data_IF_852649152040
#
_entry.id   IF_852649152040
#
_cell.length_a   1.000
_cell.length_b   1.000
_cell.length_c   1.000
_cell.angle_alpha   90.00
_cell.angle_beta   90.00
_cell.angle_gamma   90.00
#
_symmetry.space_group_name_H-M   'P 1'
#
loop_
_entity.id
_entity.type
_entity.pdbx_description
1 polymer ?
#
# COMPACT_ATOMS: atom_id res chain seq x y z
N UNK A 1 -7.34 -107.29 17.48
CA UNK A 1 -6.20 -106.93 17.61
C UNK A 1 -6.27 -105.29 17.72
N UNK A 2 -5.62 -104.96 18.78
CA UNK A 2 -5.97 -103.60 19.12
C UNK A 2 -4.69 -102.86 19.04
N UNK A 3 -4.73 -101.79 18.16
CA UNK A 3 -3.20 -101.04 17.88
C UNK A 3 -3.06 -99.77 19.04
N UNK A 4 -2.24 -100.37 20.12
CA UNK A 4 -2.19 -99.11 21.51
C UNK A 4 -1.16 -98.08 20.92
N UNK A 5 -1.94 -96.78 20.72
CA UNK A 5 -1.09 -95.49 20.30
C UNK A 5 -0.22 -95.44 21.49
N UNK A 6 1.01 -95.46 20.92
CA UNK A 6 2.33 -95.02 21.92
C UNK A 6 1.86 -93.85 22.61
N UNK A 7 1.52 -93.30 23.74
CA UNK A 7 1.56 -92.42 24.70
C UNK A 7 2.68 -91.48 25.02
N UNK A 8 3.92 -92.65 24.46
CA UNK A 8 5.32 -91.98 24.55
C UNK A 8 5.40 -90.93 23.08
N UNK A 9 5.04 -91.10 21.95
CA UNK A 9 5.15 -90.73 20.83
C UNK A 9 3.89 -89.11 20.98
N UNK A 10 2.70 -89.65 21.42
CA UNK A 10 1.54 -88.32 21.94
C UNK A 10 2.41 -87.40 22.75
N UNK A 11 3.06 -87.41 23.33
CA UNK A 11 4.35 -86.49 24.29
C UNK A 11 4.89 -85.90 24.03
N UNK A 12 5.67 -86.95 22.80
CA UNK A 12 7.20 -86.40 22.00
C UNK A 12 6.53 -85.25 21.10
N UNK A 13 5.11 -85.47 20.23
CA UNK A 13 4.98 -84.50 19.67
C UNK A 13 4.43 -83.43 20.46
N UNK A 14 3.66 -83.26 21.54
CA UNK A 14 3.12 -82.13 22.20
C UNK A 14 4.07 -81.45 22.94
N UNK A 15 5.51 -82.02 23.02
CA UNK A 15 6.54 -81.45 23.82
C UNK A 15 7.07 -80.48 22.42
N UNK A 16 7.16 -81.18 21.35
CA UNK A 16 7.81 -80.32 19.72
C UNK A 16 7.25 -79.51 19.86
N UNK A 17 5.94 -79.16 19.95
CA UNK A 17 4.72 -77.98 19.83
C UNK A 17 5.37 -77.00 21.10
N UNK A 18 5.42 -77.12 22.04
CA UNK A 18 5.52 -76.15 23.26
C UNK A 18 7.17 -75.37 23.40
N UNK A 19 7.93 -76.11 22.19
CA UNK A 19 9.25 -75.76 22.55
C UNK A 19 9.79 -75.10 21.22
N UNK A 20 9.00 -74.37 20.18
CA UNK A 20 9.04 -73.59 19.54
C UNK A 20 8.74 -72.11 19.46
N UNK A 21 8.37 -72.00 20.65
CA UNK A 21 8.06 -70.04 20.92
C UNK A 21 9.26 -69.85 21.05
N UNK A 22 9.36 -68.65 20.74
CA UNK A 22 10.01 -67.32 21.14
C UNK A 22 10.07 -67.36 22.30
N UNK A 23 11.53 -67.48 22.94
CA UNK A 23 11.97 -67.04 24.64
C UNK A 23 11.11 -66.25 24.96
N UNK A 24 10.49 -65.51 25.90
CA UNK A 24 9.67 -64.35 26.64
C UNK A 24 10.20 -63.36 26.38
N UNK A 25 11.60 -63.67 26.46
CA UNK A 25 13.03 -62.40 26.67
C UNK A 25 12.52 -62.01 25.50
N UNK A 26 12.81 -62.38 24.34
CA UNK A 26 13.17 -62.15 22.91
C UNK A 26 11.76 -61.64 22.40
N UNK A 27 10.45 -61.92 23.00
CA UNK A 27 9.09 -61.50 22.72
C UNK A 27 9.35 -60.07 23.06
N UNK A 28 9.31 -59.61 24.36
CA UNK A 28 9.60 -58.58 25.00
C UNK A 28 10.62 -57.77 24.38
N UNK A 29 11.63 -58.07 24.26
CA UNK A 29 12.47 -57.07 23.39
C UNK A 29 12.31 -56.39 22.11
N UNK A 30 11.58 -57.44 20.84
CA UNK A 30 10.91 -56.65 20.04
C UNK A 30 9.68 -56.07 20.02
N UNK A 31 8.94 -55.90 21.06
CA UNK A 31 8.07 -55.34 21.59
C UNK A 31 8.74 -53.69 21.42
N UNK A 32 9.68 -53.76 22.95
CA UNK A 32 10.21 -52.73 23.34
C UNK A 32 10.88 -51.91 21.94
N UNK A 33 11.66 -52.65 21.46
CA UNK A 33 12.25 -52.22 20.32
C UNK A 33 11.60 -51.67 18.97
N UNK A 34 10.05 -52.38 18.84
CA UNK A 34 9.08 -51.70 17.68
C UNK A 34 8.63 -50.91 18.60
N UNK A 35 8.38 -50.63 19.61
CA UNK A 35 7.84 -49.39 20.63
C UNK A 35 8.93 -47.92 20.64
N UNK A 36 9.94 -48.56 20.30
CA UNK A 36 11.31 -47.13 19.70
C UNK A 36 11.52 -46.87 18.65
N UNK A 37 11.20 -48.04 17.92
CA UNK A 37 10.70 -47.62 16.57
C UNK A 37 10.00 -46.66 15.92
N UNK A 38 8.66 -46.88 16.62
CA UNK A 38 7.11 -46.12 16.18
C UNK A 38 7.17 -44.89 16.63
N UNK A 39 8.25 -44.84 17.85
CA UNK A 39 8.39 -43.33 18.63
C UNK A 39 9.57 -42.37 17.75
N UNK A 40 10.23 -43.21 17.19
CA UNK A 40 11.79 -42.45 16.53
C UNK A 40 10.88 -42.27 14.86
N UNK A 41 9.79 -43.03 14.28
CA UNK A 41 9.06 -42.61 13.28
C UNK A 41 8.27 -41.65 13.50
N UNK A 42 7.79 -41.46 14.49
CA UNK A 42 6.92 -40.49 14.80
C UNK A 42 7.35 -39.26 15.20
N UNK A 43 8.13 -39.66 15.50
CA UNK A 43 9.44 -37.91 16.24
C UNK A 43 9.89 -37.41 14.64
N UNK A 44 10.15 -38.21 13.48
CA UNK A 44 10.71 -37.80 12.45
C UNK A 44 9.18 -37.16 11.44
N UNK A 45 8.44 -38.18 11.18
CA UNK A 45 7.00 -37.38 10.73
C UNK A 45 6.96 -36.00 11.07
N UNK A 46 6.17 -35.96 12.77
CA UNK A 46 5.55 -34.95 13.27
C UNK A 46 6.99 -33.37 12.75
N UNK A 47 8.57 -33.72 13.05
CA UNK A 47 9.63 -32.82 12.66
C UNK A 47 9.15 -32.27 10.97
N UNK A 48 9.13 -33.85 10.25
CA UNK A 48 8.76 -33.20 8.79
C UNK A 48 7.62 -32.55 8.49
N UNK A 49 6.81 -32.64 9.52
CA UNK A 49 5.15 -32.37 8.78
C UNK A 49 5.39 -30.09 9.69
N UNK A 50 6.43 -30.28 10.35
CA UNK A 50 6.58 -29.02 10.95
C UNK A 50 7.43 -28.22 9.71
N UNK A 51 8.26 -28.49 9.42
CA UNK A 51 9.03 -28.32 8.24
C UNK A 51 8.42 -27.87 6.95
N UNK A 52 7.64 -28.63 6.36
CA UNK A 52 6.63 -28.74 5.59
C UNK A 52 5.96 -27.62 5.79
N UNK A 53 5.10 -27.83 6.82
CA UNK A 53 3.96 -26.68 6.74
C UNK A 53 4.64 -24.91 6.72
N UNK A 54 6.14 -25.16 7.20
CA UNK A 54 6.77 -23.73 7.33
C UNK A 54 7.14 -23.40 5.92
N UNK A 55 7.88 -24.57 5.23
CA UNK A 55 7.67 -24.22 3.58
C UNK A 55 6.16 -24.19 2.95
N UNK A 56 5.29 -24.81 3.43
CA UNK A 56 3.85 -24.55 2.50
C UNK A 56 2.83 -23.02 2.57
N UNK A 57 3.24 -22.60 3.55
CA UNK A 57 3.07 -21.46 4.15
C UNK A 57 4.41 -20.07 4.25
N UNK A 58 4.72 -19.71 3.10
CA UNK A 58 6.13 -18.76 3.41
C UNK A 58 5.36 -17.17 3.81
N UNK A 59 5.74 -17.05 4.83
CA UNK A 59 4.82 -16.33 5.11
C UNK A 59 5.69 -14.58 4.22
N UNK A 60 5.18 -13.87 3.80
CA UNK A 60 6.19 -12.82 2.76
C UNK A 60 6.85 -11.83 3.96
N UNK A 61 8.16 -11.47 3.06
CA UNK A 61 9.08 -11.32 4.39
C UNK A 61 8.27 -9.75 4.12
N UNK A 62 7.73 -8.97 4.00
CA UNK A 62 7.28 -7.58 4.37
C UNK A 62 5.93 -8.06 5.58
N UNK A 63 5.59 -9.05 6.02
CA UNK A 63 4.85 -9.32 7.21
C UNK A 63 5.70 -9.26 8.40
N UNK A 64 4.80 -8.74 9.05
CA UNK A 64 5.40 -8.59 10.52
C UNK A 64 4.60 -9.39 11.41
N UNK A 65 4.69 -10.63 12.02
CA UNK A 65 3.50 -11.62 12.46
C UNK A 65 4.35 -11.64 14.31
N UNK A 66 3.63 -11.19 15.19
CA UNK A 66 3.70 -11.52 16.60
C UNK A 66 3.75 -10.18 17.26
N UNK A 67 2.18 -11.04 18.66
CA UNK A 67 1.66 -9.79 19.14
C UNK A 67 2.68 -8.42 20.05
N UNK A 68 3.82 -9.04 20.32
CA UNK A 68 4.96 -8.40 20.74
C UNK A 68 6.00 -7.22 20.37
N UNK A 69 5.64 -7.91 18.56
CA UNK A 69 6.53 -6.84 18.03
C UNK A 69 5.66 -5.81 17.10
N UNK A 70 4.20 -6.07 17.06
CA UNK A 70 2.77 -5.53 16.13
C UNK A 70 2.46 -4.85 17.76
N UNK A 71 2.32 -4.70 19.02
CA UNK A 71 2.09 -3.78 20.27
C UNK A 71 3.54 -3.10 20.13
N UNK A 72 4.52 -3.58 19.82
CA UNK A 72 5.94 -1.99 19.80
C UNK A 72 5.77 -1.44 18.49
N UNK A 73 5.28 -1.79 17.60
CA UNK A 73 4.83 -0.52 16.62
C UNK A 73 4.00 0.25 16.63
N UNK A 74 2.44 -0.06 17.53
CA UNK A 74 1.91 0.76 17.69
C UNK A 74 1.81 1.76 18.75
N UNK A 75 2.71 1.14 19.83
CA UNK A 75 3.46 1.77 20.66
C UNK A 75 3.87 2.92 20.91
N UNK A 76 5.27 2.78 19.30
CA UNK A 76 5.92 3.42 18.85
C UNK A 76 5.50 4.73 18.09
N UNK A 77 4.33 3.79 17.10
CA UNK A 77 3.03 5.12 16.67
C UNK A 77 2.28 5.83 17.64
N UNK A 78 1.88 5.01 18.76
CA UNK A 78 1.10 5.92 20.12
C UNK A 78 2.22 7.02 20.52
N UNK A 79 3.17 7.23 20.87
CA UNK A 79 4.39 7.67 21.40
C UNK A 79 4.36 9.29 20.21
N UNK A 80 5.03 8.60 19.22
CA UNK A 80 4.95 9.91 18.21
C UNK A 80 3.42 10.03 17.37
N UNK A 81 2.61 9.89 18.16
CA UNK A 81 1.06 10.65 17.46
C UNK A 81 0.97 10.44 16.02
N UNK A 82 1.52 8.85 15.24
CA UNK A 82 1.45 9.09 13.98
C UNK A 82 -0.21 8.92 13.73
N UNK A 83 -0.46 9.73 13.10
CA UNK A 83 -1.69 9.46 12.10
C UNK A 83 -2.06 8.26 11.71
N UNK A 84 -2.96 7.78 11.80
CA UNK A 84 -3.96 6.29 10.67
C UNK A 84 -4.22 7.22 9.93
N UNK A 85 -4.92 6.28 8.82
CA UNK A 85 -5.87 6.11 7.99
C UNK A 85 -6.57 5.02 7.89
N UNK A 86 -8.43 4.80 8.44
CA UNK A 86 -8.43 3.65 8.07
C UNK A 86 -9.67 3.96 7.04
N UNK A 87 -10.22 2.62 6.60
CA UNK A 87 -10.82 2.69 5.18
C UNK A 87 -11.76 1.32 5.30
N UNK A 88 -12.86 1.39 4.93
CA UNK A 88 -13.82 0.07 4.59
C UNK A 88 -12.96 -1.16 3.97
N UNK A 89 -13.20 -2.35 3.97
CA UNK A 89 -12.39 -3.25 2.93
C UNK A 89 -13.62 -3.43 1.91
N UNK A 90 -13.36 -2.71 1.11
CA UNK A 90 -14.47 -2.86 -0.70
C UNK A 90 -13.67 -3.13 -1.45
N UNK A 91 -13.91 -4.18 -2.88
CA UNK A 91 -13.57 -4.72 -3.72
C UNK A 91 -13.73 -3.53 -4.95
N UNK A 92 -15.13 -2.51 -5.05
CA UNK A 92 -15.61 -2.06 -5.77
C UNK A 92 -15.62 -0.62 -5.86
N UNK A 93 -15.18 0.17 -4.58
CA UNK A 93 -15.69 1.25 -4.41
C UNK A 93 -14.14 1.90 -3.67
N UNK A 94 -14.21 3.36 -4.58
CA UNK A 94 -13.03 4.39 -4.20
C UNK A 94 -13.10 4.34 -2.95
N UNK A 95 -12.14 3.83 -1.95
CA UNK A 95 -11.81 3.68 -0.26
C UNK A 95 -11.94 5.24 0.12
N UNK A 96 -12.95 5.26 0.89
CA UNK A 96 -13.41 6.83 1.76
C UNK A 96 -12.20 6.40 2.74
N UNK A 97 -10.93 6.93 3.06
CA UNK A 97 -10.15 7.34 4.02
C UNK A 97 -10.50 8.11 5.24
N UNK A 98 -10.69 7.36 6.31
CA UNK A 98 -11.12 8.01 7.35
C UNK A 98 -9.81 8.68 8.30
N UNK A 99 -9.05 9.80 8.64
CA UNK A 99 -8.27 10.17 9.97
C UNK A 99 -8.29 9.51 10.81
N UNK A 100 -7.62 8.78 12.01
CA UNK A 100 -7.44 8.56 13.27
C UNK A 100 -6.54 9.05 14.17
N UNK A 101 -6.44 8.97 15.03
CA UNK A 101 -5.25 8.87 16.05
C UNK A 101 -5.60 7.54 16.60
N UNK A 102 -4.03 6.95 17.46
CA UNK A 102 -4.24 5.85 18.48
C UNK A 102 -4.53 7.07 19.79
N UNK A 103 -5.62 6.49 20.78
CA UNK A 103 -5.65 7.19 21.97
C UNK A 103 -5.18 6.37 23.12
N UNK A 104 -5.64 4.45 23.11
CA UNK A 104 -4.64 3.65 23.70
C UNK A 104 -4.80 2.84 23.07
N UNK A 105 -3.70 1.64 23.54
CA UNK A 105 -3.34 0.52 23.77
C UNK A 105 -3.11 -0.54 24.13
N UNK A 106 -4.09 -1.17 24.78
CA UNK A 106 -4.25 -2.20 25.57
C UNK A 106 -4.71 -3.63 25.44
N UNK A 107 -5.79 -4.13 25.16
CA UNK A 107 -5.82 -5.84 24.27
C UNK A 107 -6.50 -5.56 23.29
N UNK A 108 -6.92 -3.90 23.02
CA UNK A 108 -7.69 -3.72 21.37
C UNK A 108 -6.57 -2.29 21.34
N UNK A 109 -6.86 -1.81 19.77
CA UNK A 109 -6.55 -0.97 19.62
C UNK A 109 -7.18 0.29 19.65
N UNK A 110 -7.61 1.25 20.35
CA UNK A 110 -8.49 2.25 20.43
C UNK A 110 -8.25 3.78 19.62
N UNK A 111 -9.30 3.42 18.28
CA UNK A 111 -9.21 4.83 17.14
C UNK A 111 -9.43 6.08 17.87
N UNK A 112 -8.98 6.96 17.97
CA UNK A 112 -9.82 8.33 17.94
C UNK A 112 -10.39 8.94 16.64
N UNK A 113 -11.45 9.52 15.91
CA UNK A 113 -11.65 10.66 14.90
C UNK A 113 -12.33 11.38 15.90
N UNK A 114 -12.62 12.59 14.72
CA UNK A 114 -13.87 13.16 14.63
C UNK A 114 -15.37 13.00 14.68
N UNK A 115 -16.20 13.08 15.45
CA UNK A 115 -17.75 13.10 15.56
C UNK A 115 -18.31 13.65 13.87
N UNK A 116 -18.81 12.24 13.43
CA UNK A 116 -19.16 12.55 11.61
C UNK A 116 -20.56 11.80 11.65
N UNK A 117 -21.72 12.22 10.74
CA UNK A 117 -23.00 11.97 10.55
C UNK A 117 -22.36 10.27 9.46
N UNK A 118 -23.23 9.62 10.29
CA UNK A 118 -23.42 8.09 9.68
C UNK A 118 -22.32 7.27 10.66
N UNK A 119 -20.91 8.02 11.52
CA UNK A 119 -20.58 6.78 12.48
C UNK A 119 -21.56 6.37 13.24
N UNK A 120 -21.59 4.62 13.48
CA UNK A 120 -22.45 4.22 14.33
C UNK A 120 -22.55 3.00 14.47
N UNK A 121 -23.05 2.18 15.74
CA UNK A 121 -23.32 0.55 15.43
C UNK A 121 -23.20 0.11 14.27
N UNK A 122 -23.83 0.22 12.91
CA UNK A 122 -23.71 -0.51 11.51
C UNK A 122 -22.35 -0.95 11.35
N UNK A 123 -21.40 -0.06 12.09
CA UNK A 123 -19.67 -0.57 11.61
C UNK A 123 -18.96 -1.16 12.03
N UNK A 124 -19.62 -1.73 13.49
CA UNK A 124 -19.52 -3.14 13.83
C UNK A 124 -19.36 -4.35 13.51
N UNK A 125 -18.44 -5.22 13.36
CA UNK A 125 -18.47 -6.34 12.89
C UNK A 125 -17.40 -6.33 11.60
N UNK A 126 -17.45 -5.16 11.29
CA UNK A 126 -16.26 -4.47 9.51
C UNK A 126 -15.36 -4.86 9.73
N UNK A 127 -14.80 -5.15 8.53
CA UNK A 127 -13.53 -5.19 8.15
C UNK A 127 -12.85 -3.85 7.52
N UNK A 128 -11.96 -3.47 8.09
CA UNK A 128 -11.15 -2.43 7.59
C UNK A 128 -9.74 -2.85 7.53
N UNK A 129 -9.37 -2.03 6.52
CA UNK A 129 -7.84 -1.51 6.31
C UNK A 129 -7.09 -0.20 6.78
N UNK A 130 -5.73 -0.34 7.97
CA UNK A 130 -5.60 1.03 8.40
C UNK A 130 -4.22 1.10 7.72
N UNK A 131 -3.63 2.29 7.63
CA UNK A 131 -2.46 2.45 7.01
C UNK A 131 -1.81 3.69 7.76
N UNK A 132 -0.95 3.51 8.52
CA UNK A 132 0.09 4.37 9.15
C UNK A 132 1.65 4.36 8.11
N UNK A 133 2.22 5.39 9.36
CA UNK A 133 3.67 5.28 9.11
C UNK A 133 4.08 5.57 11.15
N UNK A 134 5.79 5.47 10.61
CA UNK A 134 6.07 5.98 11.82
C UNK A 134 8.04 5.93 11.61
N UNK A 135 8.13 7.22 12.06
CA UNK A 135 9.47 7.64 11.92
C UNK A 135 10.41 6.38 12.54
N UNK A 136 11.93 6.72 12.03
CA UNK A 136 13.21 5.70 12.12
C UNK A 136 13.73 6.71 13.12
N UNK A 137 14.72 5.80 13.35
CA UNK A 137 15.95 6.75 13.80
C UNK A 137 16.56 7.65 13.33
N UNK A 138 16.87 7.30 11.93
CA UNK A 138 17.35 8.09 10.79
C UNK A 138 15.84 9.51 10.86
N UNK A 139 16.72 10.74 10.94
CA UNK A 139 15.50 12.12 10.54
C UNK A 139 14.99 11.84 8.80
N UNK A 140 13.88 12.31 9.09
CA UNK A 140 13.32 11.95 8.00
C UNK A 140 12.79 10.87 6.98
N UNK A 141 13.30 9.91 7.90
CA UNK A 141 12.84 8.69 6.86
C UNK A 141 11.84 8.12 7.89
N UNK A 142 10.31 7.38 7.16
CA UNK A 142 9.56 6.37 7.53
C UNK A 142 9.21 5.64 6.72
N UNK A 143 9.27 4.54 8.12
CA UNK A 143 8.38 2.98 7.52
C UNK A 143 6.98 3.11 7.73
N UNK A 144 6.03 2.65 6.64
CA UNK A 144 4.70 2.38 6.11
C UNK A 144 4.40 1.13 6.67
N UNK A 145 3.23 1.36 7.20
CA UNK A 145 2.68 -0.01 7.75
C UNK A 145 1.38 -0.26 7.49
N UNK A 146 0.77 -0.95 6.88
CA UNK A 146 -0.48 -1.63 6.62
C UNK A 146 -0.91 -2.71 7.49
N UNK A 147 -2.16 -2.55 8.76
CA UNK A 147 -2.96 -3.85 8.85
C UNK A 147 -4.41 -3.61 8.34
N UNK A 148 -5.26 -5.11 8.27
CA UNK A 148 -6.46 -5.25 8.51
C UNK A 148 -6.68 -5.92 10.05
N UNK A 149 -8.55 -5.06 10.21
CA UNK A 149 -8.39 -5.30 11.63
C UNK A 149 -10.40 -5.10 11.21
N UNK A 150 -11.10 -5.78 12.84
CA UNK A 150 -12.09 -5.81 12.56
C UNK A 150 -12.65 -4.58 13.65
N UNK A 151 -13.28 -4.19 13.57
CA UNK A 151 -14.20 -3.19 14.61
C UNK A 151 -15.31 -3.75 15.19
N UNK A 152 -14.84 -3.77 17.19
CA UNK A 152 -15.78 -4.51 17.86
C UNK A 152 -16.32 -3.73 18.67
N UNK A 153 -16.21 -2.48 19.21
CA UNK A 153 -16.95 -1.28 19.43
C UNK A 153 -16.93 -0.13 18.69
N UNK A 154 -17.79 0.49 19.36
CA UNK A 154 -17.96 2.13 18.61
C UNK A 154 -18.76 2.42 20.00
N UNK A 155 -17.42 3.70 20.88
CA UNK A 155 -18.23 4.71 22.08
C UNK A 155 -17.91 6.02 21.51
N UNK A 156 -18.56 6.82 22.13
CA UNK A 156 -18.26 8.39 22.19
C UNK A 156 -18.58 9.04 23.82
N UNK A 157 -16.86 9.17 23.47
CA UNK A 157 -17.01 10.65 24.84
C UNK A 157 -17.41 12.18 24.91
N UNK A 158 -18.67 12.43 24.68
CA UNK A 158 -19.05 13.42 24.73
C UNK A 158 -19.61 13.98 23.04
N UNK A 159 -19.87 14.88 22.65
CA UNK A 159 -20.18 16.16 21.63
C UNK A 159 -19.40 15.47 20.33
N UNK A 160 -17.73 15.38 20.70
CA UNK A 160 -16.87 16.03 19.48
C UNK A 160 -15.83 14.89 19.07
N UNK A 161 -15.92 13.77 19.86
CA UNK A 161 -14.96 12.64 19.62
C UNK A 161 -15.64 11.20 19.45
N UNK A 162 -15.84 10.22 18.61
CA UNK A 162 -15.82 9.19 18.23
C UNK A 162 -14.35 8.15 18.81
N UNK A 163 -14.75 6.81 19.34
CA UNK A 163 -14.13 5.85 19.77
C UNK A 163 -13.81 4.97 18.81
N UNK A 164 -13.33 4.67 18.24
CA UNK A 164 -13.74 2.74 16.90
C UNK A 164 -12.12 1.99 18.29
N UNK A 165 -12.81 1.00 18.43
CA UNK A 165 -12.24 0.08 18.87
C UNK A 165 -12.27 -1.35 18.05
N UNK A 166 -11.37 -1.70 17.87
CA UNK A 166 -10.60 -2.33 16.79
C UNK A 166 -9.82 -3.76 17.51
N UNK A 167 -9.89 -4.49 16.78
CA UNK A 167 -8.86 -6.06 17.01
C UNK A 167 -7.70 -5.78 17.21
N UNK A 168 -6.62 -6.61 17.61
CA UNK A 168 -5.18 -6.59 17.26
C UNK A 168 -5.16 -6.95 16.09
N UNK A 169 -4.72 -6.38 15.14
CA UNK A 169 -4.10 -7.15 13.82
C UNK A 169 -3.64 -8.49 14.04
N UNK A 170 -3.92 -9.55 12.88
CA UNK A 170 -2.68 -10.71 13.15
C UNK A 170 -1.62 -11.04 12.35
N UNK A 171 -1.57 -9.45 11.67
CA UNK A 171 0.27 -9.16 11.25
C UNK A 171 0.28 -7.93 10.77
N UNK A 172 1.52 -6.82 10.83
CA UNK A 172 1.53 -6.17 9.92
C UNK A 172 2.04 -6.06 8.80
N UNK A 173 1.65 -5.26 7.58
CA UNK A 173 2.52 -5.59 6.11
C UNK A 173 3.28 -3.98 6.02
N UNK A 174 4.60 -3.96 5.88
CA UNK A 174 5.25 -3.39 5.72
C UNK A 174 5.44 -3.22 4.02
N UNK A 175 4.21 -2.02 3.45
CA UNK A 175 4.06 -1.76 2.25
C UNK A 175 4.12 -0.47 2.15
N UNK A 176 4.60 0.03 1.29
CA UNK A 176 4.75 1.54 0.26
C UNK A 176 2.72 1.56 0.16
N UNK A 177 2.55 2.56 0.53
CA UNK A 177 1.55 2.92 0.30
C UNK A 177 0.82 3.16 -1.15
N UNK A 178 1.97 3.63 -1.78
CA UNK A 178 1.60 4.60 -3.18
C UNK A 178 2.71 3.91 -4.34
N UNK A 179 2.25 2.93 -5.24
CA UNK A 179 3.16 2.84 -6.08
C UNK A 179 4.33 3.78 -6.92
N UNK A 180 3.75 4.93 -6.54
CA UNK A 180 5.04 5.97 -7.30
C UNK A 180 5.65 6.82 -6.06
N UNK A 181 6.74 7.03 -5.75
CA UNK A 181 7.43 7.59 -4.92
C UNK A 181 7.18 9.44 -5.32
N UNK A 182 6.51 9.91 -4.20
CA UNK A 182 5.91 11.36 -4.29
C UNK A 182 7.20 12.24 -3.99
N UNK A 183 7.35 13.57 -4.73
CA UNK A 183 8.56 14.31 -4.04
C UNK A 183 7.51 15.79 -4.05
N UNK A 184 7.80 16.38 -3.26
CA UNK A 184 7.33 17.92 -2.95
C UNK A 184 8.41 18.68 -3.39
N UNK A 185 8.55 19.33 -5.03
CA UNK A 185 9.94 20.04 -5.79
C UNK A 185 10.17 21.47 -5.34
N UNK A 186 11.04 21.90 -4.72
CA UNK A 186 11.19 23.18 -4.92
C UNK A 186 10.83 23.91 -5.68
N UNK A 187 11.01 25.47 -5.85
CA UNK A 187 10.49 25.72 -7.03
C UNK A 187 11.95 26.06 -8.28
N UNK A 188 13.39 25.82 -7.48
CA UNK A 188 14.05 25.98 -8.37
C UNK A 188 14.64 24.96 -9.55
N UNK A 189 13.29 23.53 -8.88
CA UNK A 189 13.81 22.46 -9.99
C UNK A 189 12.24 22.29 -10.60
N UNK A 190 11.50 23.10 -11.03
CA UNK A 190 10.50 23.39 -12.11
C UNK A 190 10.60 24.43 -13.39
N UNK A 191 10.35 25.28 -14.02
CA UNK A 191 10.16 26.27 -14.56
C UNK A 191 9.12 27.06 -14.98
N UNK A 192 7.80 25.73 -15.72
CA UNK A 192 7.10 26.12 -15.24
C UNK A 192 5.64 24.82 -14.72
N UNK A 193 4.76 25.21 -14.70
CA UNK A 193 3.69 24.49 -14.57
C UNK A 193 2.29 24.74 -14.42
N UNK A 194 0.94 24.62 -15.37
CA UNK A 194 0.18 24.39 -15.74
C UNK A 194 -1.03 24.09 -16.04
N UNK A 195 -2.26 24.12 -16.09
CA UNK A 195 -3.28 23.05 -16.63
C UNK A 195 -4.15 24.02 -17.63
N UNK A 196 -4.40 23.38 -18.22
CA UNK A 196 -5.63 24.33 -19.54
C UNK A 196 -6.56 23.02 -19.64
N UNK A 197 -8.19 23.33 -20.35
CA UNK A 197 -8.95 22.27 -20.30
C UNK A 197 -8.24 21.31 -21.79
N UNK A 198 -9.12 20.28 -21.72
CA UNK A 198 -8.61 19.33 -22.70
C UNK A 198 -10.01 19.43 -23.82
N UNK A 199 -10.20 20.50 -24.51
CA UNK A 199 -10.55 21.33 -25.80
C UNK A 199 -9.88 21.26 -27.26
N UNK A 200 -10.41 21.12 -28.28
CA UNK A 200 -9.29 21.84 -29.52
C UNK A 200 -8.74 22.76 -29.35
N UNK A 201 -8.65 23.91 -28.57
CA UNK A 201 -8.36 25.56 -28.12
C UNK A 201 -6.88 24.97 -27.61
N UNK A 202 -7.71 24.23 -26.37
CA UNK A 202 -6.47 23.90 -25.30
C UNK A 202 -5.51 22.97 -25.98
N UNK A 203 -5.81 21.96 -26.57
CA UNK A 203 -5.16 21.46 -26.99
C UNK A 203 -3.58 22.07 -27.84
N UNK A 204 -4.49 22.81 -28.74
CA UNK A 204 -3.31 23.78 -29.78
C UNK A 204 -2.75 24.42 -28.79
N UNK A 205 -3.15 25.18 -27.86
CA UNK A 205 -2.08 26.23 -27.19
C UNK A 205 -1.41 25.25 -26.25
N UNK A 206 -1.41 24.54 -26.07
CA UNK A 206 -0.29 22.80 -25.74
C UNK A 206 0.55 22.30 -26.42
N UNK A 207 0.11 22.63 -27.55
CA UNK A 207 0.89 21.66 -28.70
C UNK A 207 2.43 22.77 -28.81
N UNK A 208 1.34 24.12 -29.02
CA UNK A 208 2.57 25.49 -29.15
C UNK A 208 3.25 25.55 -28.21
N UNK A 209 2.73 25.69 -26.31
CA UNK A 209 3.83 25.45 -26.17
C UNK A 209 4.87 24.60 -26.02
N UNK A 210 5.08 23.41 -26.30
CA UNK A 210 5.71 22.36 -26.39
C UNK A 210 6.56 22.93 -27.85
N UNK A 211 6.10 23.29 -28.95
CA UNK A 211 6.80 23.37 -30.28
C UNK A 211 7.66 24.58 -30.04
N UNK A 212 7.30 25.27 -29.58
CA UNK A 212 8.15 27.19 -28.72
C UNK A 212 8.95 26.81 -28.05
N UNK A 213 8.70 25.55 -27.42
CA UNK A 213 9.85 25.67 -26.10
C UNK A 213 9.46 26.46 -24.90
N UNK A 214 8.06 26.79 -24.62
CA UNK A 214 7.76 27.49 -23.42
C UNK A 214 7.33 29.14 -23.84
N UNK A 215 8.12 29.59 -25.07
CA UNK A 215 8.30 30.70 -25.26
C UNK A 215 6.63 31.42 -25.25
N UNK A 216 6.00 30.53 -25.87
CA UNK A 216 4.54 30.34 -25.79
C UNK A 216 3.70 29.65 -24.45
N UNK A 217 3.52 31.08 -23.71
CA UNK A 217 3.17 30.20 -22.24
C UNK A 217 0.97 30.42 -22.45
N UNK A 218 0.42 29.42 -22.12
CA UNK A 218 -0.66 29.64 -22.14
C UNK A 218 -1.97 30.15 -20.87
N UNK A 219 -2.47 31.00 -20.95
CA UNK A 219 -2.92 31.54 -19.84
C UNK A 219 -3.03 30.47 -18.71
N UNK A 220 -3.40 31.19 -17.24
CA UNK A 220 -3.87 30.67 -16.32
C UNK A 220 -5.25 30.11 -16.06
N UNK A 221 -6.14 28.89 -15.45
CA UNK A 221 -6.97 28.93 -15.41
C UNK A 221 -7.80 29.82 -14.52
N UNK A 222 -7.03 30.24 -13.60
CA UNK A 222 -7.86 31.33 -12.37
C UNK A 222 -7.94 32.73 -13.03
N UNK A 223 -7.23 32.99 -14.51
CA UNK A 223 -7.55 34.22 -14.64
C UNK A 223 -5.90 34.74 -14.54
N UNK A 224 -5.48 36.11 -15.30
CA UNK A 224 -4.29 37.27 -15.34
C UNK A 224 -3.66 36.56 -14.50
N UNK A 225 -3.81 37.09 -13.43
CA UNK A 225 -3.57 37.24 -11.74
C UNK A 225 -3.33 36.14 -10.99
N UNK A 226 -3.45 35.04 -11.68
CA UNK A 226 -3.12 33.29 -10.86
C UNK A 226 -2.47 32.81 -10.95
N UNK A 227 -1.76 32.17 -10.07
CA UNK A 227 -1.01 31.54 -10.29
C UNK A 227 -1.50 30.03 -10.08
N UNK A 228 0.26 28.85 -10.42
CA UNK A 228 -0.22 27.02 -10.89
C UNK A 228 1.03 27.17 -9.73
N UNK A 229 1.02 26.69 -8.58
CA UNK A 229 1.91 25.77 -7.53
C UNK A 229 1.89 24.34 -7.89
N UNK A 230 2.89 24.03 -8.21
CA UNK A 230 3.54 22.42 -7.74
C UNK A 230 3.79 21.83 -6.34
N UNK A 231 2.75 21.39 -6.37
CA UNK A 231 3.40 21.20 -4.66
C UNK A 231 4.06 19.26 -4.60
N UNK A 232 3.19 18.21 -5.00
CA UNK A 232 3.95 16.86 -5.46
C UNK A 232 3.78 16.95 -6.64
N UNK A 233 4.49 15.95 -7.36
CA UNK A 233 4.79 15.09 -8.22
C UNK A 233 5.23 13.65 -8.10
N UNK A 234 4.78 12.45 -8.70
CA UNK A 234 5.51 11.40 -9.01
C UNK A 234 5.14 10.86 -10.41
N UNK A 235 5.62 9.29 -10.86
CA UNK A 235 5.03 8.90 -11.81
C UNK A 235 3.88 9.07 -12.10
N UNK A 236 3.31 8.89 -11.49
CA UNK A 236 1.26 8.30 -11.44
C UNK A 236 0.78 9.84 -11.48
N UNK A 237 1.50 10.97 -11.64
CA UNK A 237 0.72 12.27 -11.25
C UNK A 237 1.18 13.62 -10.45
N UNK A 238 0.23 14.64 -10.50
CA UNK A 238 0.78 15.59 -9.98
C UNK A 238 -0.63 15.62 -9.03
N UNK A 239 -0.02 16.67 -7.85
CA UNK A 239 -0.60 17.81 -6.94
C UNK A 239 -0.48 19.57 -7.32
N UNK A 240 -1.18 20.23 -7.38
CA UNK A 240 -1.12 21.49 -7.44
C UNK A 240 -2.11 22.38 -7.05
N UNK A 241 -1.21 23.57 -6.76
CA UNK A 241 -2.29 24.39 -5.86
C UNK A 241 -2.62 25.72 -7.13
N UNK A 242 -4.01 26.26 -7.14
CA UNK A 242 -4.49 27.09 -8.15
C UNK A 242 -4.91 28.37 -7.88
N UNK A 243 -4.26 29.09 -7.60
CA UNK A 243 -4.87 30.67 -6.98
C UNK A 243 -5.68 31.33 -7.59
N UNK A 244 -6.63 32.23 -7.03
CA UNK A 244 -7.50 33.02 -7.23
C UNK A 244 -8.39 31.89 -8.26
N UNK A 245 -8.91 30.93 -7.60
CA UNK A 245 -9.99 29.77 -7.96
C UNK A 245 -11.00 29.54 -7.17
N UNK A 246 -12.51 30.74 -7.42
CA UNK A 246 -13.64 31.18 -6.73
C UNK A 246 -14.33 29.69 -6.86
N UNK A 247 -15.31 29.37 -6.50
CA UNK A 247 -16.28 28.19 -6.65
C UNK A 247 -17.21 28.68 -7.84
N UNK A 248 -17.39 29.97 -7.94
CA UNK A 248 -18.07 30.76 -8.91
C UNK A 248 -17.24 30.11 -10.39
N UNK A 249 -15.80 30.34 -10.38
CA UNK A 249 -14.89 30.29 -11.86
C UNK A 249 -14.67 28.55 -11.81
N UNK A 250 -14.67 27.92 -10.72
CA UNK A 250 -14.53 26.52 -10.92
C UNK A 250 -15.72 25.47 -11.60
N UNK A 251 -16.84 26.13 -10.90
CA UNK A 251 -18.19 25.50 -11.88
C UNK A 251 -17.88 26.08 -13.27
N UNK A 252 -17.64 27.49 -13.59
CA UNK A 252 -17.38 27.47 -15.02
C UNK A 252 -16.42 27.09 -15.79
N UNK A 253 -15.44 26.39 -15.16
CA UNK A 253 -14.80 25.50 -15.94
C UNK A 253 -14.74 23.96 -15.73
N UNK A 254 -16.09 23.59 -15.50
CA UNK A 254 -16.90 22.62 -14.44
C UNK A 254 -15.75 21.79 -14.26
N UNK A 255 -14.76 22.01 -13.51
CA UNK A 255 -13.68 21.82 -12.43
C UNK A 255 -14.42 20.82 -11.40
N UNK A 256 -14.22 19.36 -12.15
CA UNK A 256 -14.96 18.29 -11.39
C UNK A 256 -13.85 17.09 -11.55
N UNK A 257 -14.30 15.57 -10.53
CA UNK A 257 -13.47 14.64 -10.36
C UNK A 257 -14.13 14.13 -11.59
N UNK A 258 -12.98 13.17 -12.37
CA UNK A 258 -12.90 12.73 -13.47
C UNK A 258 -12.83 13.53 -14.65
N UNK A 259 -13.01 14.84 -14.72
CA UNK A 259 -12.99 15.63 -15.86
C UNK A 259 -11.44 15.56 -16.50
N UNK A 260 -10.95 15.48 -17.51
CA UNK A 260 -9.90 15.52 -17.94
C UNK A 260 -8.96 17.10 -18.58
N UNK A 261 -8.12 17.27 -18.00
CA UNK A 261 -7.09 18.44 -18.35
C UNK A 261 -5.81 17.92 -19.07
N UNK A 262 -5.76 19.27 -20.08
CA UNK A 262 -3.55 19.10 -20.26
C UNK A 262 -3.38 20.10 -18.89
N UNK A 263 -1.85 19.33 -18.79
CA UNK A 263 -0.74 19.81 -17.74
C UNK A 263 0.18 20.34 -18.66
N UNK A 264 0.69 20.82 -18.40
CA UNK A 264 1.82 22.32 -19.40
C UNK A 264 2.85 21.81 -17.54
N UNK A 265 3.76 21.07 -18.35
CA UNK A 265 5.38 21.02 -17.18
C UNK A 265 6.62 21.49 -17.32
N UNK A 266 7.55 21.99 -17.48
CA UNK A 266 8.53 22.09 -17.48
C UNK A 266 9.14 21.93 -16.04
N UNK A 267 10.00 21.01 -16.29
CA UNK A 267 11.03 20.25 -15.03
C UNK A 267 12.53 20.41 -15.48
N UNK A 268 13.13 20.94 -14.74
CA UNK A 268 14.68 21.30 -14.34
C UNK A 268 15.22 19.53 -14.79
N UNK A 269 15.94 19.16 -15.71
CA UNK A 269 16.71 18.35 -15.74
C UNK A 269 17.99 18.41 -14.52
N UNK A 270 17.60 17.19 -13.52
CA UNK A 270 19.01 17.37 -12.58
C UNK A 270 20.43 16.62 -12.88
N UNK A 271 20.24 16.46 -14.18
CA UNK A 271 21.46 15.58 -14.76
C UNK A 271 22.40 16.77 -15.45
N UNK A 272 21.39 17.53 -16.49
CA UNK A 272 21.84 18.44 -17.95
C UNK A 272 21.55 20.04 -17.01
N UNK A 273 21.32 20.35 -16.35
CA UNK A 273 20.82 21.43 -15.96
C UNK A 273 19.79 22.11 -17.21
N UNK A 274 19.13 21.57 -17.78
CA UNK A 274 18.51 21.96 -19.12
C UNK A 274 16.88 21.98 -18.52
N UNK A 275 16.11 22.55 -19.07
CA UNK A 275 14.46 22.53 -18.85
C UNK A 275 13.67 21.83 -19.91
N UNK A 276 13.38 20.53 -19.24
CA UNK A 276 12.86 19.84 -20.32
C UNK A 276 10.74 19.90 -19.87
N UNK A 277 10.28 20.05 -21.17
CA UNK A 277 9.46 20.24 -21.35
C UNK A 277 8.15 18.88 -21.89
N UNK A 278 7.02 18.73 -20.82
CA UNK A 278 6.27 17.83 -21.08
C UNK A 278 4.83 18.43 -21.35
N UNK A 279 4.07 17.83 -22.21
CA UNK A 279 2.30 17.78 -21.87
C UNK A 279 1.53 16.53 -22.10
N UNK A 280 0.79 16.46 -21.10
CA UNK A 280 0.33 15.33 -20.37
C UNK A 280 -1.48 15.55 -20.62
N UNK A 281 -2.15 14.61 -21.17
CA UNK A 281 -3.32 14.59 -20.50
C UNK A 281 -3.79 14.12 -19.84
N UNK A 282 -4.45 14.66 -18.74
CA UNK A 282 -4.36 14.31 -17.34
C UNK A 282 -6.11 14.15 -16.71
N UNK A 283 -6.37 13.46 -15.79
CA UNK A 283 -7.77 13.61 -15.08
C UNK A 283 -7.51 13.78 -13.51
N UNK A 284 -9.06 14.38 -13.43
CA UNK A 284 -8.80 15.09 -11.98
C UNK A 284 -9.07 14.00 -11.45
N UNK A 285 -8.49 13.52 -9.75
CA UNK A 285 -8.91 12.38 -9.10
C UNK A 285 -9.01 12.92 -7.68
N UNK A 286 -8.70 14.37 -7.66
CA UNK A 286 -9.18 14.57 -6.19
C UNK A 286 -9.21 16.53 -6.59
N UNK A 287 -10.12 16.99 -6.24
CA UNK A 287 -10.24 18.72 -5.70
C UNK A 287 -10.85 19.12 -4.56
N UNK A 288 -10.14 19.82 -4.43
CA UNK A 288 -10.65 20.74 -2.78
C UNK A 288 -10.32 22.26 -2.76
N UNK A 289 -11.39 23.15 -2.56
CA UNK A 289 -11.58 24.82 -3.12
C UNK A 289 -11.64 25.18 -1.78
N UNK A 290 -10.92 26.08 -1.38
CA UNK A 290 -11.00 27.10 -0.22
C UNK A 290 -11.48 28.11 -0.30
N UNK A 291 -12.95 28.49 -0.35
CA UNK A 291 -13.81 29.89 -0.76
C UNK A 291 -13.09 30.64 -0.09
N UNK A 292 -12.45 30.67 0.95
CA UNK A 292 -11.73 31.46 2.06
C UNK A 292 -10.37 32.12 1.55
N UNK A 293 -9.54 31.47 1.14
CA UNK A 293 -8.57 32.12 0.35
C UNK A 293 -8.67 32.09 -1.00
N UNK A 294 -9.60 31.86 -1.68
CA UNK A 294 -9.60 31.52 -3.08
C UNK A 294 -8.85 30.88 -3.63
N UNK A 295 -8.50 29.20 -3.64
CA UNK A 295 -7.24 28.64 -3.53
C UNK A 295 -8.38 27.18 -4.01
N UNK A 296 -7.12 26.45 -4.85
CA UNK A 296 -7.90 25.22 -5.43
C UNK A 296 -6.53 24.21 -5.03
N UNK A 297 -6.91 23.54 -4.40
CA UNK A 297 -6.00 22.36 -4.39
C UNK A 297 -5.96 21.09 -5.24
N UNK A 298 -5.65 20.57 -7.08
CA UNK A 298 -6.16 19.75 -7.40
C UNK A 298 -5.18 18.84 -7.79
N UNK A 299 -5.66 17.46 -7.47
CA UNK A 299 -4.79 16.32 -7.61
C UNK A 299 -4.89 15.57 -9.18
N UNK A 300 -3.81 15.40 -9.89
CA UNK A 300 -4.47 15.11 -11.39
C UNK A 300 -3.45 13.62 -11.37
N UNK A 301 -4.02 12.63 -12.37
CA UNK A 301 -3.50 11.38 -12.74
C UNK A 301 -2.99 11.26 -14.03
N UNK A 302 -1.83 10.91 -14.83
CA UNK A 302 -1.34 11.14 -15.78
C UNK A 302 -2.46 10.24 -16.43
N UNK A 303 -2.57 10.24 -17.42
CA UNK A 303 -3.21 9.51 -18.93
C UNK A 303 -2.61 9.11 -19.97
N UNK A 304 -1.79 10.40 -20.55
CA UNK A 304 -1.55 10.49 -21.90
C UNK A 304 -0.10 11.16 -21.68
N UNK A 305 0.53 10.67 -22.30
CA UNK A 305 2.31 11.50 -22.29
C UNK A 305 2.35 11.97 -24.10
N UNK A 306 2.65 13.49 -24.61
CA UNK A 306 3.18 13.80 -25.66
C UNK A 306 4.64 13.00 -25.75
N UNK A 307 4.98 12.39 -26.84
CA UNK A 307 6.26 11.84 -27.54
C UNK A 307 6.77 12.75 -28.36
N UNK A 308 6.03 13.43 -28.98
CA UNK A 308 6.20 14.07 -30.07
C UNK A 308 5.46 14.13 -31.57
N UNK A 309 6.12 14.61 -32.73
CA UNK A 309 5.27 14.21 -34.03
C UNK A 309 5.72 13.36 -34.94
N UNK A 310 4.29 12.80 -35.45
CA UNK A 310 4.87 11.61 -36.26
C UNK A 310 5.84 12.11 -37.23
N UNK A 311 7.27 11.68 -37.86
CA UNK A 311 7.93 11.83 -38.94
C UNK A 311 6.95 12.05 -40.25
N UNK A 312 5.74 11.47 -40.53
CA UNK A 312 5.26 10.88 -41.44
C UNK A 312 3.81 11.59 -41.58
N UNK A 313 2.95 11.13 -40.98
CA UNK A 313 1.93 12.59 -41.15
C UNK A 313 1.92 13.40 -40.17
N UNK A 314 2.95 14.01 -39.75
CA UNK A 314 2.69 15.16 -38.79
C UNK A 314 1.84 15.29 -37.68
N UNK A 315 1.56 14.32 -37.22
CA UNK A 315 0.17 14.24 -36.11
C UNK A 315 1.27 14.30 -34.95
N UNK A 316 0.77 14.77 -33.86
CA UNK A 316 0.70 13.70 -32.84
C UNK A 316 0.81 13.05 -31.97
N UNK A 317 1.95 12.57 -31.28
CA UNK A 317 2.36 11.17 -31.36
C UNK A 317 1.90 11.04 -29.96
N UNK A 318 0.89 9.80 -29.42
CA UNK A 318 1.03 10.22 -27.32
C UNK A 318 1.23 8.69 -27.18
N UNK A 319 1.60 8.63 -26.02
CA UNK A 319 2.15 7.55 -25.09
C UNK A 319 0.74 7.04 -24.10
N UNK A 320 0.26 6.41 -24.30
CA UNK A 320 -0.74 5.87 -23.22
C UNK A 320 -0.25 5.40 -21.58
N UNK A 321 -0.84 5.78 -20.75
CA UNK A 321 0.11 5.30 -19.60
C UNK A 321 -0.45 4.44 -18.59
N UNK A 322 -2.34 4.44 -18.81
CA UNK A 322 -3.14 3.30 -18.23
C UNK A 322 -2.55 2.48 -16.82
N UNK A 323 -2.31 3.85 -16.02
CA UNK A 323 -2.04 3.02 -14.70
C UNK A 323 -0.53 3.21 -14.32
N UNK A 324 0.55 2.74 -15.46
CA UNK A 324 1.84 2.31 -15.03
C UNK A 324 2.59 3.78 -14.82
N UNK A 325 1.78 4.92 -14.77
CA UNK A 325 2.73 5.85 -14.45
C UNK A 325 3.72 6.25 -15.88
N UNK A 326 4.60 7.42 -15.80
CA UNK A 326 5.41 8.05 -16.70
C UNK A 326 6.43 7.68 -16.43
N UNK A 327 7.19 6.99 -16.92
CA UNK A 327 8.85 6.50 -16.41
C UNK A 327 9.64 7.34 -16.03
N UNK A 328 9.35 8.87 -16.97
CA UNK A 328 10.42 9.03 -16.85
C UNK A 328 10.39 10.24 -15.76
N UNK A 329 8.75 10.57 -15.37
CA UNK A 329 8.41 11.63 -14.10
C UNK A 329 8.89 10.83 -13.05
N UNK A 330 9.17 9.41 -12.79
CA UNK A 330 9.50 8.31 -11.63
C UNK A 330 10.64 8.36 -11.14
N UNK A 331 11.75 8.68 -12.32
CA UNK A 331 13.04 8.39 -12.79
C UNK A 331 13.48 10.18 -12.45
N UNK A 332 12.80 11.10 -12.45
CA UNK A 332 12.86 12.66 -12.40
C UNK A 332 12.60 12.72 -11.27
N UNK A 333 11.40 12.41 -10.16
CA UNK A 333 11.27 12.03 -9.18
C UNK A 333 11.80 11.47 -7.93
N UNK A 334 12.62 10.37 -8.37
CA UNK A 334 13.61 9.60 -7.91
C UNK A 334 14.88 10.68 -7.88
N UNK A 335 15.22 11.00 -8.69
CA UNK A 335 16.87 11.72 -8.65
C UNK A 335 16.79 12.88 -8.21
N UNK A 336 15.36 13.32 -8.20
CA UNK A 336 15.21 14.99 -7.32
C UNK A 336 14.74 14.49 -5.47
N UNK A 337 14.53 13.46 -5.15
CA UNK A 337 14.52 12.81 -4.17
C UNK A 337 15.83 12.88 -3.28
N UNK A 338 17.03 12.12 -4.47
CA UNK A 338 18.34 11.91 -3.84
C UNK A 338 19.12 12.90 -3.84
N UNK A 339 18.91 14.12 -4.64
CA UNK A 339 19.15 14.99 -4.88
C UNK A 339 18.79 15.94 -3.82
N UNK A 340 17.73 16.35 -3.08
CA UNK A 340 17.58 16.98 -1.80
C UNK A 340 17.86 16.20 0.12
N UNK A 341 17.90 14.77 -0.36
CA UNK A 341 18.26 14.28 0.63
C UNK A 341 19.95 14.65 0.60
N UNK A 342 20.70 14.47 -0.78
CA UNK A 342 22.10 15.11 0.01
C UNK A 342 22.21 16.29 0.34
N UNK A 343 21.42 17.61 -0.75
CA UNK A 343 21.79 18.61 0.03
C UNK A 343 21.30 18.68 1.67
N UNK A 344 20.18 17.80 2.23
CA UNK A 344 19.92 17.80 3.83
C UNK A 344 20.80 16.88 4.63
N UNK A 345 21.60 16.66 4.13
CA UNK A 345 22.64 16.19 5.02
C UNK A 345 23.88 16.51 5.22
N UNK A 346 23.94 18.06 4.44
CA UNK A 346 25.01 18.84 5.09
C UNK A 346 24.43 20.00 6.18
#
# INVERSE_FOLDING_TARGET
MQAAVDQAYLYKVLRGFGETGLPQQTINMLIVMGFCMAVLAGAVLWYNNQELKKRLNPVPPSWMIGKAKISKVFETALVYRSKIEISFHSSSEKRKTIPCSISDLTHEILLEMPTREGIGKSWIGRQIDGFFHVPTKQAGLVIFYHFTSVITDISSKGSSYTYIHTEYPKYLEQTQKREFLRVSPPSRFYDYVNIIPDSTQGMKAGLKFITTSGEYSPGFMGGKDSRTNLIDISGGGVSLEVTHMSSKRAANLKLSKGQSFLLLLGLVDTGNKGIVRYLFTTRIRRIFIDPTQGKAQIGLSFENQFLGFDDITQKPKWATLKNKGSTEMDDWSYNLHLELYREGTE
#
